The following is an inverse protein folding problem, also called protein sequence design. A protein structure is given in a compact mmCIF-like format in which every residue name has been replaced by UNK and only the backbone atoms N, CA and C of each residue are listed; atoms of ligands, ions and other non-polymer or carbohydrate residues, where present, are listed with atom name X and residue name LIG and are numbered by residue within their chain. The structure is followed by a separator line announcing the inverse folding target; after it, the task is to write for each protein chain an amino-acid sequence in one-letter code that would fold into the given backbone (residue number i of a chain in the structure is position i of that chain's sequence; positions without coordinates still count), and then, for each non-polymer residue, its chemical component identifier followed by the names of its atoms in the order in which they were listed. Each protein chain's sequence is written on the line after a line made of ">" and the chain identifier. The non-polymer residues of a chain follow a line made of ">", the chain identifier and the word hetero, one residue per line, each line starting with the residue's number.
data_IF_348284263006
#
_entry.id   IF_348284263006
#
_cell.length_a   1.000
_cell.length_b   1.000
_cell.length_c   1.000
_cell.angle_alpha   90.00
_cell.angle_beta   90.00
_cell.angle_gamma   90.00
#
_symmetry.space_group_name_H-M   'P 1'
#
loop_
_entity.id
_entity.type
_entity.pdbx_description
1 polymer ?
#
# COMPACT_ATOMS: atom_id res chain seq x y z
N UNK A 1 -1.00 -12.92 11.07
CA UNK A 1 -1.88 -12.91 9.72
C UNK A 1 -1.19 -11.29 9.32
N UNK A 2 -1.09 -11.29 7.69
CA UNK A 2 -1.41 -10.29 7.49
C UNK A 2 -2.60 -9.35 7.10
N UNK A 3 -2.14 -7.91 7.49
CA UNK A 3 -3.25 -7.10 8.17
C UNK A 3 -4.32 -6.80 6.32
N UNK A 4 -3.21 -7.07 5.59
CA UNK A 4 -3.92 -7.13 3.94
C UNK A 4 -5.20 -8.32 3.46
N UNK A 5 -4.32 -9.42 4.31
CA UNK A 5 -5.30 -10.56 4.34
C UNK A 5 -6.36 -10.54 4.93
N UNK A 6 -6.48 -10.05 6.06
CA UNK A 6 -7.57 -9.59 6.66
C UNK A 6 -8.50 -8.57 6.38
N UNK A 7 -8.42 -7.79 5.65
CA UNK A 7 -9.16 -6.92 4.72
C UNK A 7 -9.69 -7.14 4.17
N UNK A 8 -9.25 -7.96 2.82
CA UNK A 8 -9.45 -8.61 1.73
C UNK A 8 -10.86 -9.36 2.18
N UNK A 9 -10.64 -10.40 3.12
CA UNK A 9 -11.63 -11.33 3.59
C UNK A 9 -12.93 -10.59 4.15
N UNK A 10 -12.84 -9.69 5.06
CA UNK A 10 -13.73 -9.27 5.81
C UNK A 10 -14.08 -8.06 4.72
N UNK A 11 -13.60 -7.81 2.94
CA UNK A 11 -14.51 -7.14 1.87
C UNK A 11 -15.44 -7.78 1.46
N UNK A 12 -14.90 -9.34 1.65
CA UNK A 12 -15.80 -10.42 0.68
C UNK A 12 -16.34 -10.65 1.86
N UNK A 13 -16.44 -10.79 2.78
CA UNK A 13 -17.81 -11.24 3.59
C UNK A 13 -18.69 -10.45 3.92
N UNK A 14 -18.42 -8.91 3.98
CA UNK A 14 -19.11 -7.91 3.91
C UNK A 14 -20.08 -7.60 2.86
N UNK A 15 -19.71 -7.67 1.60
CA UNK A 15 -20.30 -7.76 0.03
C UNK A 15 -21.49 -8.83 0.29
N UNK A 16 -21.29 -9.96 0.55
CA UNK A 16 -21.98 -11.28 0.71
C UNK A 16 -23.08 -10.33 1.67
N UNK A 17 -23.05 -10.13 2.70
CA UNK A 17 -24.03 -9.58 3.47
C UNK A 17 -24.85 -8.43 2.38
N UNK A 18 -24.84 -7.25 2.01
CA UNK A 18 -25.27 -6.30 1.41
C UNK A 18 -25.72 -7.26 0.04
N UNK A 19 -24.96 -8.28 -0.74
CA UNK A 19 -26.00 -8.82 -1.40
C UNK A 19 -27.02 -9.74 -0.76
N UNK A 20 -26.95 -10.03 0.24
CA UNK A 20 -28.33 -10.94 0.65
C UNK A 20 -29.20 -9.53 1.33
N UNK A 21 -28.68 -8.63 1.64
CA UNK A 21 -29.74 -7.24 2.11
C UNK A 21 -30.47 -6.86 0.77
N UNK A 22 -29.63 -6.36 -0.64
CA UNK A 22 -30.02 -6.35 -1.41
C UNK A 22 -30.98 -7.04 -2.18
N UNK A 23 -31.00 -8.54 -2.05
CA UNK A 23 -31.62 -9.24 -2.55
C UNK A 23 -33.14 -9.46 -1.66
N UNK A 24 -32.98 -8.90 -0.62
CA UNK A 24 -34.27 -9.02 0.64
C UNK A 24 -35.15 -7.30 0.33
N UNK A 25 -34.55 -6.40 -0.60
CA UNK A 25 -34.90 -5.15 -0.76
C UNK A 25 -34.57 -3.80 -0.22
N UNK A 26 -33.65 -4.23 0.85
CA UNK A 26 -32.78 -3.39 1.26
C UNK A 26 -31.81 -2.45 0.72
N UNK A 27 -31.98 -1.65 0.79
CA UNK A 27 -30.67 -0.46 0.18
C UNK A 27 -30.26 0.32 0.83
N UNK A 28 -28.73 0.14 0.90
CA UNK A 28 -27.40 1.00 1.81
C UNK A 28 -27.55 1.91 1.02
N UNK A 29 -26.99 3.69 1.79
CA UNK A 29 -26.52 4.49 1.10
C UNK A 29 -24.73 4.34 1.09
N UNK A 30 -24.10 4.90 0.42
CA UNK A 30 -22.50 4.61 0.34
C UNK A 30 -22.29 5.24 1.56
N UNK A 31 -22.45 6.07 2.49
CA UNK A 31 -21.80 6.20 3.74
C UNK A 31 -21.96 5.26 4.80
N UNK A 32 -23.41 4.57 4.79
CA UNK A 32 -23.43 3.42 5.58
C UNK A 32 -22.92 2.30 4.88
N UNK A 33 -22.63 1.96 4.05
CA UNK A 33 -21.75 1.10 3.30
C UNK A 33 -20.44 1.53 3.64
N UNK A 34 -19.37 2.79 3.61
CA UNK A 34 -18.05 2.71 4.12
C UNK A 34 -18.39 2.60 6.08
N UNK A 35 -19.21 3.21 6.08
CA UNK A 35 -18.98 2.89 8.05
C UNK A 35 -19.32 1.60 8.54
N UNK A 36 -19.97 0.82 7.73
CA UNK A 36 -20.46 -1.05 7.73
C UNK A 36 -19.92 -1.89 7.03
N UNK A 37 -18.00 -1.33 6.40
CA UNK A 37 -17.23 -1.81 6.27
C UNK A 37 -16.15 -2.06 7.25
N UNK A 38 -15.96 -0.58 7.86
CA UNK A 38 -14.59 -0.40 8.75
C UNK A 38 -14.72 -1.20 9.41
N UNK A 39 -16.26 -1.10 10.29
CA UNK A 39 -16.86 -1.44 11.66
C UNK A 39 -16.84 -3.51 11.25
N UNK A 40 -17.06 -3.81 10.17
CA UNK A 40 -16.80 -5.22 9.87
C UNK A 40 -15.42 -5.44 10.22
N UNK A 41 -14.48 -5.04 9.68
CA UNK A 41 -12.77 -5.22 9.17
C UNK A 41 -12.82 -5.01 10.59
N UNK A 42 -12.91 -4.10 11.72
CA UNK A 42 -12.36 -4.24 12.77
C UNK A 42 -13.29 -5.25 13.90
N UNK A 43 -14.46 -5.43 14.02
CA UNK A 43 -14.63 -7.13 14.35
C UNK A 43 -14.46 -8.20 14.17
N UNK A 44 -13.86 -7.82 12.78
CA UNK A 44 -13.18 -9.59 12.48
C UNK A 44 -11.50 -9.28 13.00
N UNK A 45 -11.36 -8.48 12.78
CA UNK A 45 -10.08 -7.86 13.65
C UNK A 45 -9.96 -8.11 14.91
N UNK A 46 -10.81 -8.21 15.70
CA UNK A 46 -11.18 -8.37 17.23
C UNK A 46 -11.26 -9.58 17.84
N UNK A 47 -12.35 -10.55 16.48
CA UNK A 47 -12.67 -12.04 16.51
C UNK A 47 -11.31 -12.70 16.18
N UNK A 48 -10.27 -12.25 15.31
CA UNK A 48 -8.71 -13.27 15.09
C UNK A 48 -7.91 -12.91 16.37
N UNK A 49 -8.13 -11.89 17.08
CA UNK A 49 -6.96 -11.27 17.99
C UNK A 49 -7.74 -12.30 19.27
N UNK A 50 -9.11 -12.55 19.80
CA UNK A 50 -9.36 -13.07 20.34
C UNK A 50 -9.14 -14.86 20.24
N UNK A 51 -8.73 -14.88 18.80
CA UNK A 51 -8.57 -16.53 18.67
C UNK A 51 -7.59 -16.86 18.45
N UNK A 52 -5.91 -15.93 19.17
CA UNK A 52 -4.39 -16.19 19.39
C UNK A 52 -3.85 -15.37 17.92
N UNK A 53 -4.84 -14.62 16.98
CA UNK A 53 -3.93 -14.26 15.70
C UNK A 53 -3.41 -12.92 16.27
N UNK A 54 -2.19 -12.94 15.54
CA UNK A 54 -1.67 -11.43 15.86
C UNK A 54 -1.72 -10.99 14.61
N UNK A 55 -2.35 -9.82 14.17
CA UNK A 55 -2.69 -9.07 12.83
C UNK A 55 -1.20 -8.23 12.80
N UNK A 56 -0.73 -8.34 11.85
CA UNK A 56 0.58 -7.70 11.50
C UNK A 56 0.84 -6.74 10.27
N UNK A 57 0.81 -5.35 9.85
CA UNK A 57 0.61 -4.33 8.49
C UNK A 57 1.18 -5.10 7.62
N UNK A 58 0.46 -4.60 6.69
CA UNK A 58 1.01 -5.11 5.29
C UNK A 58 2.47 -4.45 4.52
N UNK A 59 3.18 -3.56 5.28
CA UNK A 59 4.07 -2.53 4.89
C UNK A 59 5.27 -3.12 6.12
N UNK A 60 4.69 -4.07 7.02
CA UNK A 60 6.13 -4.57 8.14
C UNK A 60 7.23 -5.39 7.11
N UNK A 61 7.33 -4.72 6.56
CA UNK A 61 8.88 -5.48 5.58
C UNK A 61 9.31 -5.51 6.49
N UNK A 62 10.07 -6.82 6.54
CA UNK A 62 11.39 -7.26 7.66
C UNK A 62 12.15 -6.30 6.97
N UNK A 63 12.73 -5.47 8.04
CA UNK A 63 14.12 -4.71 7.57
C UNK A 63 15.34 -5.41 7.31
N UNK A 64 15.46 -5.64 5.56
CA UNK A 64 16.59 -6.29 5.59
C UNK A 64 18.12 -5.22 5.94
N UNK A 65 18.44 -6.12 6.57
CA UNK A 65 19.69 -5.09 7.30
C UNK A 65 20.70 -5.43 6.51
N UNK A 66 21.24 -4.13 5.92
CA UNK A 66 21.76 -3.54 4.80
C UNK A 66 23.37 -4.81 4.97
N UNK A 67 23.62 -5.90 4.06
CA UNK A 67 24.75 -6.24 3.90
C UNK A 67 25.48 -5.97 3.46
N UNK A 68 25.96 -4.11 4.19
CA UNK A 68 27.26 -3.80 3.63
C UNK A 68 28.57 -4.62 4.44
N UNK A 69 28.78 -5.11 3.42
CA UNK A 69 30.18 -5.80 4.17
C UNK A 69 31.01 -6.48 2.42
N UNK A 70 31.39 -5.49 1.76
CA UNK A 70 32.92 -6.10 0.73
C UNK A 70 33.08 -4.55 0.52
N UNK A 71 34.42 -4.18 1.16
CA UNK A 71 35.14 -3.28 0.48
C UNK A 71 35.95 -3.67 -0.59
N UNK A 72 36.89 -2.45 -1.01
CA UNK A 72 37.71 -2.85 -1.85
C UNK A 72 37.40 -2.59 -3.87
N UNK A 73 37.42 -1.29 -4.32
CA UNK A 73 38.42 -1.38 -5.15
C UNK A 73 38.99 0.68 -5.02
N UNK A 74 39.53 1.05 -4.59
CA UNK A 74 40.17 2.47 -5.01
C UNK A 74 40.42 2.33 -6.68
N UNK A 75 40.10 3.05 -7.72
CA UNK A 75 40.78 3.10 -8.87
C UNK A 75 40.65 4.62 -9.13
N UNK A 76 41.49 5.36 -8.70
CA UNK A 76 41.52 6.71 -9.29
C UNK A 76 41.69 6.63 -10.72
N UNK A 77 40.79 7.56 -11.26
CA UNK A 77 41.23 7.79 -12.85
C UNK A 77 41.01 9.28 -13.04
N UNK A 78 41.99 9.97 -13.12
CA UNK A 78 42.73 11.56 -13.00
C UNK A 78 42.10 11.99 -14.52
N UNK A 79 41.49 13.51 -14.51
CA UNK A 79 41.81 14.41 -15.75
C UNK A 79 40.84 14.38 -16.79
N UNK A 80 40.86 15.51 -17.62
CA UNK A 80 40.70 16.87 -17.29
C UNK A 80 39.32 17.40 -18.04
N UNK A 81 39.49 18.87 -16.97
CA UNK A 81 38.46 19.90 -17.55
C UNK A 81 39.05 20.58 -19.19
N UNK A 82 37.52 20.58 -19.88
CA UNK A 82 37.83 21.31 -20.89
C UNK A 82 36.17 21.63 -21.65
N UNK A 83 35.67 22.54 -21.12
CA UNK A 83 34.72 23.82 -21.35
C UNK A 83 34.01 22.98 -22.98
N UNK A 84 32.69 23.31 -22.80
CA UNK A 84 31.86 23.28 -24.02
C UNK A 84 30.42 23.14 -24.02
N UNK A 85 29.55 24.17 -23.31
CA UNK A 85 27.97 23.82 -23.16
C UNK A 85 27.26 24.99 -23.54
N UNK A 86 26.46 24.63 -24.42
CA UNK A 86 25.00 25.33 -25.45
C UNK A 86 24.14 25.02 -24.63
N UNK A 87 23.48 26.31 -23.93
CA UNK A 87 22.25 25.73 -23.70
C UNK A 87 21.63 26.35 -24.05
N UNK A 88 20.09 24.95 -24.65
CA UNK A 88 19.29 24.93 -25.46
C UNK A 88 17.84 25.11 -24.48
N UNK A 89 17.42 25.87 -24.62
CA UNK A 89 15.82 26.28 -24.46
C UNK A 89 15.23 27.29 -24.94
N UNK A 90 14.07 27.70 -24.87
CA UNK A 90 12.81 27.18 -25.30
C UNK A 90 12.06 27.72 -26.46
N UNK A 91 11.10 26.72 -26.90
CA UNK A 91 10.00 27.06 -28.30
C UNK A 91 8.81 27.92 -27.57
N UNK A 92 8.18 28.90 -28.67
CA UNK A 92 7.33 29.85 -27.60
C UNK A 92 6.09 29.02 -28.23
N UNK A 93 5.10 29.23 -27.16
CA UNK A 93 3.60 28.61 -27.11
C UNK A 93 2.22 29.61 -28.37
N UNK A 94 1.53 28.86 -28.82
CA UNK A 94 0.87 29.29 -30.30
C UNK A 94 -0.35 30.07 -29.62
N UNK A 95 -0.85 31.13 -30.63
CA UNK A 95 -2.03 31.89 -30.16
C UNK A 95 -3.75 31.22 -30.70
#
# INVERSE_FOLDING_TARGET
>A
MLESNVKIASMHAYASILANAARNGWNYTPESIVSGSKRHFEEMSLQLIAAGYEIVPADAHPHCANLNRAEDNKSTMTEPNTEGSPNHRPRPNPS
#
